data_IF_486926550383
#
_entry.id   IF_486926550383
#
_cell.length_a   1.000
_cell.length_b   1.000
_cell.length_c   1.000
_cell.angle_alpha   90.00
_cell.angle_beta   90.00
_cell.angle_gamma   90.00
#
_symmetry.space_group_name_H-M   'P 1'
#
loop_
_entity.id
_entity.type
_entity.pdbx_description
1 polymer ?
#
# COMPACT_ATOMS: atom_id res chain seq x y z
N UNK A 1 -2.65 13.15 -6.51
CA UNK A 1 -3.21 11.70 -6.21
C UNK A 1 -3.95 11.14 -7.69
N UNK A 2 -2.31 10.41 -8.12
CA UNK A 2 -2.63 9.70 -9.08
C UNK A 2 -3.34 8.37 -9.00
N UNK A 3 -4.21 8.41 -10.32
CA UNK A 3 -4.76 7.35 -10.88
C UNK A 3 -4.01 5.93 -10.72
N UNK A 4 -4.44 4.65 -10.28
CA UNK A 4 -3.46 3.54 -10.47
C UNK A 4 -4.24 3.38 -11.65
N UNK A 5 -2.77 2.10 -12.48
CA UNK A 5 -2.82 1.04 -13.55
C UNK A 5 -4.32 0.67 -13.47
N UNK A 6 -4.69 1.03 -14.89
CA UNK A 6 -6.04 0.36 -15.42
C UNK A 6 -6.35 -1.46 -15.21
N UNK A 7 -5.22 -1.89 -15.13
CA UNK A 7 -4.51 -3.41 -15.50
C UNK A 7 -4.63 -4.36 -13.51
N UNK A 8 -5.20 -2.87 -12.62
CA UNK A 8 -5.13 -3.14 -11.39
C UNK A 8 -6.33 -4.13 -11.13
N UNK A 9 -6.40 -5.02 -10.37
CA UNK A 9 -7.64 -5.73 -9.75
C UNK A 9 -8.56 -4.55 -8.73
N UNK A 10 -9.38 -4.48 -9.22
CA UNK A 10 -10.58 -3.00 -8.15
C UNK A 10 -10.86 -4.00 -7.01
N UNK A 11 -10.80 -5.17 -6.50
CA UNK A 11 -11.05 -5.74 -5.39
C UNK A 11 -9.65 -5.81 -5.06
N UNK A 12 -8.32 -6.26 -5.20
CA UNK A 12 -7.04 -6.27 -4.50
C UNK A 12 -6.89 -3.88 -4.16
N UNK A 13 -6.97 -3.44 -5.00
CA UNK A 13 -7.31 -2.11 -4.63
C UNK A 13 -8.12 -1.45 -3.29
N UNK A 14 -8.96 -2.23 -3.35
CA UNK A 14 -10.26 -1.88 -2.39
C UNK A 14 -9.43 -2.65 -0.90
N UNK A 15 -9.17 -3.72 -0.91
CA UNK A 15 -8.55 -4.62 -0.33
C UNK A 15 -6.76 -3.90 0.51
N UNK A 16 -6.39 -3.25 -0.28
CA UNK A 16 -5.18 -2.30 0.32
C UNK A 16 -5.68 -1.46 1.07
N UNK A 17 -6.80 -0.43 0.66
CA UNK A 17 -7.21 0.75 0.91
C UNK A 17 -7.34 0.44 2.27
N UNK A 18 -8.61 -0.64 2.53
CA UNK A 18 -9.07 -0.97 3.83
C UNK A 18 -7.73 -1.51 4.70
N UNK A 19 -6.59 -2.36 4.29
CA UNK A 19 -5.01 -2.71 5.14
C UNK A 19 -4.75 -1.08 5.43
N UNK A 20 -4.22 -0.04 4.84
CA UNK A 20 -4.06 1.15 4.71
C UNK A 20 -4.57 2.19 5.73
N UNK A 21 -6.37 1.87 5.93
CA UNK A 21 -7.30 2.68 6.77
C UNK A 21 -7.11 2.00 8.34
N UNK A 22 -6.82 0.76 8.41
CA UNK A 22 -6.86 -0.14 9.33
C UNK A 22 -5.27 0.41 10.09
N UNK A 23 -4.17 0.98 9.42
CA UNK A 23 -2.73 1.45 9.78
C UNK A 23 -2.96 2.80 10.59
N UNK A 24 -3.94 4.01 9.52
CA UNK A 24 -4.05 4.96 10.26
C UNK A 24 -5.25 5.26 11.33
N UNK A 25 -5.81 4.03 11.98
CA UNK A 25 -6.83 3.51 12.69
C UNK A 25 -5.56 3.67 14.21
N UNK A 26 -4.36 2.88 13.70
CA UNK A 26 -3.37 3.02 14.83
C UNK A 26 -2.51 3.85 15.63
N UNK A 27 -3.07 5.35 14.91
CA UNK A 27 -2.61 6.44 15.33
C UNK A 27 -1.65 6.80 14.61
N UNK A 28 -0.95 6.39 13.68
CA UNK A 28 0.35 6.44 13.00
C UNK A 28 -0.36 7.64 12.05
N UNK A 29 0.83 8.61 11.14
CA UNK A 29 0.64 9.22 9.98
C UNK A 29 1.43 8.59 9.08
N UNK A 30 0.62 7.82 7.92
CA UNK A 30 1.16 7.38 6.69
C UNK A 30 1.40 8.64 5.79
N UNK A 31 2.73 8.37 5.36
CA UNK A 31 3.53 10.14 4.69
C UNK A 31 3.20 9.82 3.42
N UNK A 32 3.65 8.19 2.93
CA UNK A 32 3.55 8.10 1.18
C UNK A 32 2.87 6.53 1.16
N UNK A 33 2.56 6.30 0.41
CA UNK A 33 2.37 4.90 -0.11
C UNK A 33 2.59 4.21 -1.81
N UNK A 34 3.16 3.76 -2.30
CA UNK A 34 3.14 3.67 -3.13
C UNK A 34 3.05 1.84 -4.03
N UNK A 35 2.58 1.65 -5.22
CA UNK A 35 3.28 -0.08 -5.32
C UNK A 35 4.49 -0.44 -5.28
N UNK A 36 4.83 -1.60 -5.27
CA UNK A 36 5.96 -2.18 -5.06
C UNK A 36 5.65 -4.05 -5.54
N UNK A 37 6.96 -4.46 -5.90
CA UNK A 37 6.66 -5.79 -6.19
C UNK A 37 6.98 -5.75 -8.00
N UNK A 38 6.53 -7.33 -8.35
CA UNK A 38 6.66 -7.24 -9.57
C UNK A 38 6.03 -6.97 -10.58
N UNK A 39 4.60 -6.00 -10.28
CA UNK A 39 3.91 -5.12 -11.13
C UNK A 39 4.39 -3.91 -11.24
N UNK A 40 5.00 -3.08 -9.93
CA UNK A 40 6.12 -2.36 -10.34
C UNK A 40 6.91 -2.11 -10.85
N UNK A 41 8.13 -3.49 -11.50
CA UNK A 41 8.65 -3.38 -12.20
C UNK A 41 8.48 -4.10 -13.36
N UNK A 42 7.28 -4.18 -13.81
CA UNK A 42 7.29 -4.18 -15.11
C UNK A 42 7.44 -5.86 -15.48
N UNK A 43 7.23 -6.57 -14.82
CA UNK A 43 7.14 -8.32 -14.96
C UNK A 43 6.03 -9.18 -13.93
N UNK A 44 5.16 -8.61 -13.97
CA UNK A 44 3.87 -9.48 -13.08
C UNK A 44 3.63 -10.43 -14.23
N UNK A 45 3.18 -11.52 -13.56
CA UNK A 45 2.85 -13.13 -13.65
C UNK A 45 1.08 -12.94 -13.14
N UNK A 46 0.17 -13.65 -13.90
CA UNK A 46 -0.89 -14.01 -13.72
C UNK A 46 -1.08 -14.23 -11.93
N UNK A 47 -0.42 -14.97 -11.25
CA UNK A 47 -0.30 -15.00 -10.07
C UNK A 47 0.43 -14.60 -9.11
N UNK A 48 0.97 -12.94 -9.70
CA UNK A 48 1.51 -11.85 -8.87
C UNK A 48 0.28 -11.61 -7.92
N UNK A 49 1.12 -11.15 -6.53
CA UNK A 49 0.64 -10.66 -5.66
C UNK A 49 0.21 -8.72 -6.11
N UNK A 50 -0.50 -8.19 -5.00
CA UNK A 50 -0.32 -6.50 -5.24
C UNK A 50 0.37 -5.79 -4.19
N UNK A 51 1.33 -5.83 -3.63
CA UNK A 51 2.68 -5.47 -2.93
C UNK A 51 2.50 -4.08 -2.97
N UNK A 52 2.15 -3.32 -1.61
CA UNK A 52 2.34 -1.91 -1.56
C UNK A 52 3.10 -1.50 -0.08
N UNK A 53 4.18 -0.36 -0.38
CA UNK A 53 5.20 0.27 0.35
C UNK A 53 4.32 1.19 0.98
N UNK A 54 4.73 1.98 2.18
CA UNK A 54 4.49 2.73 3.01
C UNK A 54 5.68 3.59 3.54
N UNK A 55 5.41 4.93 3.67
CA UNK A 55 6.16 5.44 5.04
C UNK A 55 5.77 5.94 5.94
N UNK A 56 5.67 5.76 7.13
CA UNK A 56 4.50 6.40 8.23
C UNK A 56 5.96 7.03 8.92
N UNK A 57 4.82 8.01 9.99
CA UNK A 57 5.10 8.65 11.13
C UNK A 57 4.47 8.28 12.25
N UNK A 58 5.06 8.10 13.58
CA UNK A 58 4.36 7.31 14.71
C UNK A 58 5.01 8.48 15.66
N UNK A 59 4.67 8.21 17.40
CA UNK A 59 5.11 8.44 18.29
C UNK A 59 6.89 8.27 18.92
N UNK A 60 7.68 8.80 19.16
CA UNK A 60 9.03 7.92 19.64
C UNK A 60 9.21 6.65 20.69
N UNK A 61 8.16 7.48 21.66
CA UNK A 61 7.67 6.18 22.47
C UNK A 61 7.51 4.81 21.80
N UNK A 62 6.64 5.09 20.40
CA UNK A 62 6.31 3.33 20.46
C UNK A 62 7.27 2.72 19.69
N UNK A 63 8.61 3.09 19.77
CA UNK A 63 9.70 2.74 18.78
C UNK A 63 10.45 1.65 19.70
N UNK A 64 9.85 0.84 21.28
CA UNK A 64 10.32 -0.17 22.00
C UNK A 64 10.49 -1.19 21.79
#
# INVERSE_FOLDING_TARGET
MGSLPADFSPDAVAALRARLDLVRSQGVKILFAIESGSRAWGFPSPDSDYDCRFVYVRPVADHL
#
